data_IF_997150070458
#
_entry.id   IF_997150070458
#
_cell.length_a   1.000
_cell.length_b   1.000
_cell.length_c   1.000
_cell.angle_alpha   90.00
_cell.angle_beta   90.00
_cell.angle_gamma   90.00
#
_symmetry.space_group_name_H-M   'P 1'
#
loop_
_entity.id
_entity.type
_entity.pdbx_description
1 polymer ?
#
# COMPACT_ATOMS: atom_id res chain seq x y z
N UNK A 1 3.57 -25.72 63.99
CA UNK A 1 2.70 -25.01 63.76
C UNK A 1 2.16 -24.92 62.43
N UNK A 2 0.82 -25.18 61.86
CA UNK A 2 0.66 -25.25 60.77
C UNK A 2 0.30 -23.63 59.99
N UNK A 3 0.09 -23.48 58.48
CA UNK A 3 -0.46 -22.85 57.79
C UNK A 3 -0.51 -22.96 56.44
N UNK A 4 -1.96 -23.70 56.16
CA UNK A 4 -2.24 -24.49 54.95
C UNK A 4 -2.49 -22.65 53.81
N UNK A 5 -2.21 -22.21 52.68
CA UNK A 5 -2.05 -21.40 52.22
C UNK A 5 -2.98 -21.92 50.95
N UNK A 6 -4.06 -21.73 50.30
CA UNK A 6 -5.06 -22.14 49.05
C UNK A 6 -4.80 -21.76 47.53
N UNK A 7 -4.74 -22.55 46.90
CA UNK A 7 -4.48 -22.37 45.67
C UNK A 7 -6.00 -21.88 44.69
N UNK A 8 -5.76 -20.93 44.27
CA UNK A 8 -6.91 -20.46 43.18
C UNK A 8 -6.55 -20.47 41.83
N UNK A 9 -7.24 -22.02 40.91
CA UNK A 9 -7.24 -22.29 39.90
C UNK A 9 -8.25 -21.14 38.94
N UNK A 10 -7.12 -20.08 38.23
CA UNK A 10 -7.91 -19.08 37.23
C UNK A 10 -8.14 -19.73 36.09
N UNK A 11 -9.19 -20.34 35.73
CA UNK A 11 -9.67 -20.93 34.13
C UNK A 11 -9.48 -19.61 32.91
N UNK A 12 -8.34 -19.26 32.43
CA UNK A 12 -8.33 -18.14 31.36
C UNK A 12 -8.60 -19.11 30.28
N UNK A 13 -9.93 -18.27 30.01
CA UNK A 13 -10.66 -19.29 28.40
C UNK A 13 -9.40 -18.45 27.26
N UNK A 14 -8.42 -18.75 26.77
CA UNK A 14 -7.82 -18.39 25.58
C UNK A 14 -8.70 -18.20 24.30
N UNK A 15 -9.49 -16.89 23.86
CA UNK A 15 -10.47 -16.83 22.53
C UNK A 15 -8.79 -17.00 21.96
N UNK A 16 -8.65 -18.11 20.90
CA UNK A 16 -8.60 -18.11 19.60
C UNK A 16 -8.23 -16.89 18.97
N UNK A 17 -7.99 -15.97 18.84
CA UNK A 17 -7.70 -14.92 18.08
C UNK A 17 -7.01 -15.40 16.62
N UNK A 18 -7.42 -15.54 15.54
CA UNK A 18 -6.56 -15.64 14.89
C UNK A 18 -6.01 -15.00 13.93
N UNK A 19 -4.57 -15.01 14.97
CA UNK A 19 -3.35 -13.83 14.44
C UNK A 19 -3.51 -14.15 12.99
N UNK A 20 -3.99 -12.72 11.94
CA UNK A 20 -4.03 -12.86 10.49
C UNK A 20 -2.26 -13.19 10.39
N UNK A 21 -1.47 -13.62 9.15
CA UNK A 21 -0.13 -13.72 8.69
C UNK A 21 0.08 -12.12 8.79
N UNK A 22 1.22 -11.70 9.13
CA UNK A 22 1.71 -10.40 8.96
C UNK A 22 1.87 -10.36 7.83
N UNK A 23 2.45 -11.25 6.43
CA UNK A 23 3.04 -11.34 5.39
C UNK A 23 1.74 -11.76 4.65
N UNK A 24 1.63 -11.94 3.09
CA UNK A 24 0.85 -12.60 1.86
C UNK A 24 1.39 -13.25 1.05
N UNK A 25 1.59 -14.21 0.16
CA UNK A 25 1.86 -14.44 -0.82
C UNK A 25 1.61 -13.22 -2.16
N UNK A 26 2.40 -12.68 -2.72
CA UNK A 26 2.89 -11.49 -3.12
C UNK A 26 3.29 -10.13 -3.16
N UNK A 27 3.36 -10.38 -1.73
CA UNK A 27 3.55 -9.18 -1.08
C UNK A 27 5.46 -8.88 -1.68
N UNK A 28 5.50 -7.44 -1.65
CA UNK A 28 6.74 -7.12 -2.03
C UNK A 28 7.41 -6.91 -0.69
N UNK A 29 8.34 -7.90 0.14
CA UNK A 29 9.59 -7.60 1.58
C UNK A 29 10.51 -6.92 0.97
N UNK A 30 11.61 -6.09 2.44
CA UNK A 30 12.86 -5.95 2.15
C UNK A 30 13.12 -7.10 3.69
N UNK A 31 14.10 -8.39 2.71
CA UNK A 31 14.61 -9.34 3.77
C UNK A 31 16.32 -8.42 4.14
N UNK A 32 16.28 -8.36 5.23
CA UNK A 32 17.27 -8.30 6.19
C UNK A 32 18.56 -8.46 5.57
N UNK A 33 19.20 -7.41 5.06
CA UNK A 33 21.07 -7.65 4.82
C UNK A 33 20.78 -8.39 2.89
N UNK A 34 19.31 -8.40 2.63
CA UNK A 34 19.69 -10.06 1.50
C UNK A 34 18.99 -8.82 0.45
N UNK A 35 17.85 -7.79 0.77
CA UNK A 35 17.46 -6.70 -0.52
C UNK A 35 15.82 -7.36 -0.52
N UNK A 36 15.35 -6.91 -1.69
CA UNK A 36 13.82 -6.91 -2.28
C UNK A 36 13.61 -8.53 -2.47
N UNK A 37 12.54 -8.78 -1.78
CA UNK A 37 11.93 -10.47 -2.46
C UNK A 37 10.66 -10.14 -2.47
N UNK A 38 10.05 -11.21 -3.23
CA UNK A 38 8.74 -10.99 -3.62
C UNK A 38 8.34 -12.43 -2.48
N UNK A 39 6.93 -12.66 -1.24
CA UNK A 39 6.33 -13.73 -1.25
C UNK A 39 6.38 -14.83 -1.84
N UNK A 40 6.51 -15.74 -1.96
CA UNK A 40 6.33 -16.95 -2.99
C UNK A 40 5.46 -17.83 -2.13
N UNK A 41 5.74 -18.64 -0.99
CA UNK A 41 4.65 -19.24 -0.03
C UNK A 41 4.82 -18.30 1.25
N UNK A 42 3.45 -18.91 1.46
CA UNK A 42 2.65 -18.53 3.45
C UNK A 42 3.61 -18.96 4.36
N UNK A 43 3.72 -18.97 5.30
CA UNK A 43 4.17 -19.23 6.30
C UNK A 43 3.93 -20.75 6.48
N UNK A 44 4.57 -21.58 6.84
CA UNK A 44 4.66 -23.22 7.35
C UNK A 44 4.06 -23.37 8.57
N UNK A 45 2.76 -24.07 8.19
CA UNK A 45 1.84 -23.67 9.78
C UNK A 45 1.99 -25.31 10.00
N UNK A 46 2.56 -26.07 9.64
CA UNK A 46 3.28 -27.64 10.41
C UNK A 46 4.44 -27.45 11.01
N UNK A 47 4.07 -27.60 12.65
CA UNK A 47 5.10 -27.86 13.71
C UNK A 47 5.67 -28.89 13.50
N UNK A 48 5.67 -29.74 12.50
CA UNK A 48 6.73 -30.83 13.13
C UNK A 48 8.01 -30.47 11.54
N UNK A 49 7.46 -29.61 10.33
CA UNK A 49 8.24 -29.00 9.37
C UNK A 49 9.45 -27.85 9.71
N UNK A 50 10.91 -28.59 8.96
CA UNK A 50 12.42 -27.73 9.45
C UNK A 50 12.37 -26.54 9.22
N UNK A 51 11.34 -26.17 8.44
CA UNK A 51 10.73 -24.42 7.88
C UNK A 51 9.34 -23.88 8.43
N UNK A 52 8.92 -24.30 9.45
CA UNK A 52 7.92 -24.40 10.41
C UNK A 52 8.02 -22.64 10.83
N UNK A 53 7.04 -21.84 10.77
CA UNK A 53 7.41 -20.08 11.07
C UNK A 53 8.11 -19.63 10.06
N UNK A 54 8.40 -20.37 8.83
CA UNK A 54 9.14 -19.39 7.87
C UNK A 54 8.33 -19.30 6.36
N UNK A 55 8.53 -17.81 5.47
CA UNK A 55 7.79 -17.89 4.52
C UNK A 55 9.26 -17.82 3.44
N UNK A 56 8.91 -18.83 2.43
CA UNK A 56 9.83 -18.71 1.25
C UNK A 56 9.44 -17.29 0.41
N UNK A 57 10.57 -16.69 -0.38
CA UNK A 57 10.60 -15.64 -0.70
C UNK A 57 11.24 -15.99 -2.08
N UNK A 58 11.15 -15.14 -3.18
CA UNK A 58 11.91 -14.89 -4.50
C UNK A 58 12.73 -13.22 -4.08
N UNK A 59 14.12 -13.49 -4.34
CA UNK A 59 15.14 -12.19 -4.03
C UNK A 59 14.68 -11.54 -5.86
N UNK A 60 14.41 -10.26 -5.89
CA UNK A 60 14.40 -9.40 -7.00
C UNK A 60 15.61 -9.58 -7.79
N UNK A 61 16.78 -9.45 -7.37
CA UNK A 61 18.20 -9.27 -7.49
C UNK A 61 18.86 -10.51 -8.75
N UNK A 62 18.47 -11.90 -7.95
CA UNK A 62 19.05 -12.92 -8.86
C UNK A 62 17.45 -14.05 -9.08
N UNK A 63 16.99 -14.20 -8.78
CA UNK A 63 15.96 -14.49 -8.71
C UNK A 63 15.56 -16.01 -7.44
N UNK A 64 16.69 -15.86 -7.62
CA UNK A 64 16.99 -16.92 -5.99
C UNK A 64 15.78 -17.21 -5.26
N UNK A 65 15.29 -18.34 -4.14
CA UNK A 65 14.37 -18.62 -3.51
C UNK A 65 15.11 -18.62 -1.94
N UNK A 66 14.69 -18.23 -0.81
CA UNK A 66 15.02 -18.69 0.20
C UNK A 66 13.52 -18.81 1.78
N UNK A 67 14.05 -19.65 2.58
CA UNK A 67 12.83 -19.43 3.49
C UNK A 67 13.13 -18.41 4.56
N UNK A 68 12.90 -17.51 4.72
CA UNK A 68 12.66 -16.59 5.71
C UNK A 68 11.92 -16.35 6.74
N UNK A 69 12.30 -16.17 7.74
CA UNK A 69 11.88 -15.62 9.27
C UNK A 69 10.82 -14.71 9.45
N UNK A 70 9.71 -14.41 9.87
CA UNK A 70 8.98 -12.69 9.82
C UNK A 70 9.66 -12.09 10.32
N UNK A 71 10.63 -12.13 10.95
CA UNK A 71 11.40 -11.06 12.03
C UNK A 71 12.35 -10.73 11.11
N UNK A 72 12.96 -11.06 9.95
CA UNK A 72 13.78 -10.69 9.17
C UNK A 72 13.39 -10.17 7.93
N UNK A 73 11.60 -10.11 7.39
CA UNK A 73 11.31 -9.03 6.95
C UNK A 73 10.34 -7.75 7.01
N UNK A 74 10.16 -6.92 6.09
CA UNK A 74 9.92 -6.04 6.37
C UNK A 74 8.83 -5.47 5.29
N UNK A 75 7.85 -5.19 5.18
CA UNK A 75 7.05 -4.64 3.96
C UNK A 75 7.32 -2.82 4.08
N UNK A 76 7.60 -2.60 2.83
CA UNK A 76 7.58 -1.49 2.52
C UNK A 76 6.94 -0.65 2.80
N UNK A 77 6.61 -0.31 3.22
CA UNK A 77 5.20 1.10 3.63
C UNK A 77 5.36 2.02 2.24
N UNK A 78 4.39 1.93 1.52
CA UNK A 78 4.11 3.51 1.11
C UNK A 78 3.97 4.73 1.68
N UNK A 79 4.95 6.04 1.42
CA UNK A 79 4.88 7.14 2.19
C UNK A 79 3.40 7.61 1.89
N UNK A 80 2.96 7.88 3.43
CA UNK A 80 2.01 8.75 3.13
C UNK A 80 1.72 9.85 2.60
N UNK A 81 2.80 10.69 2.38
CA UNK A 81 3.16 11.63 1.87
C UNK A 81 4.61 12.08 1.75
N UNK A 82 5.33 12.96 0.29
CA UNK A 82 5.92 13.06 -0.48
C UNK A 82 7.29 13.97 0.59
N UNK A 83 6.66 14.54 1.89
CA UNK A 83 7.58 15.25 2.67
C UNK A 83 6.75 14.86 4.24
N UNK A 84 7.93 13.79 4.47
CA UNK A 84 7.49 13.18 6.02
C UNK A 84 8.45 13.99 7.46
N UNK A 85 7.82 13.93 8.50
CA UNK A 85 8.59 15.36 9.33
C UNK A 85 8.46 14.55 10.59
N UNK A 86 9.68 14.71 11.10
CA UNK A 86 10.64 13.66 12.12
C UNK A 86 10.32 14.64 13.44
N UNK A 87 10.18 14.79 14.45
CA UNK A 87 10.46 15.51 15.71
C UNK A 87 12.22 15.19 16.29
N UNK A 88 12.04 14.30 16.07
CA UNK A 88 13.13 12.82 17.33
C UNK A 88 14.10 12.33 15.92
N UNK A 89 15.45 12.14 16.39
CA UNK A 89 16.48 11.78 16.10
C UNK A 89 16.25 10.18 16.19
N UNK A 90 15.41 9.60 17.03
CA UNK A 90 14.78 8.36 16.76
C UNK A 90 13.69 7.82 15.70
N UNK A 91 12.89 9.12 15.63
CA UNK A 91 11.67 9.03 14.69
C UNK A 91 12.31 9.44 13.27
N UNK A 92 12.83 9.66 12.99
CA UNK A 92 13.97 9.99 11.82
C UNK A 92 14.40 8.58 11.62
N UNK A 93 15.85 8.31 11.98
CA UNK A 93 16.08 7.31 11.64
C UNK A 93 15.54 5.87 11.52
N UNK A 94 14.17 6.02 12.29
CA UNK A 94 13.22 5.10 12.03
C UNK A 94 12.47 5.04 10.66
N UNK A 95 12.23 6.16 9.78
CA UNK A 95 12.09 6.60 8.92
C UNK A 95 13.08 5.91 7.68
N UNK A 96 14.25 6.50 8.38
CA UNK A 96 15.29 6.25 7.17
C UNK A 96 15.79 4.42 7.13
N UNK A 97 15.12 3.68 8.09
CA UNK A 97 15.29 2.18 8.39
C UNK A 97 14.04 2.08 7.37
N UNK A 98 12.76 2.65 7.62
CA UNK A 98 11.31 1.81 6.55
C UNK A 98 11.47 2.09 5.30
N UNK A 99 11.80 3.46 5.01
CA UNK A 99 11.69 3.54 3.57
C UNK A 99 12.44 4.05 2.61
N UNK A 100 13.76 3.33 2.96
CA UNK A 100 14.92 3.64 1.81
C UNK A 100 15.23 2.04 1.55
N UNK A 101 14.98 2.22 0.41
CA UNK A 101 15.32 0.48 -0.46
C UNK A 101 16.58 0.53 -0.90
N UNK A 102 16.97 -0.99 -1.15
CA UNK A 102 18.39 -1.22 -1.70
C UNK A 102 18.87 -0.55 -3.26
N UNK A 103 17.88 -0.16 -4.04
CA UNK A 103 18.27 0.45 -5.15
C UNK A 103 17.97 2.01 -5.34
N UNK A 104 17.68 2.55 -4.08
CA UNK A 104 17.53 4.24 -3.52
C UNK A 104 18.81 4.57 -4.17
N UNK A 105 19.16 5.93 -4.59
CA UNK A 105 19.97 6.94 -4.45
C UNK A 105 19.10 8.41 -3.94
N UNK A 106 20.41 7.73 -2.49
CA UNK A 106 20.14 8.74 -1.31
C UNK A 106 21.07 9.80 -0.93
N UNK A 107 20.31 10.89 -0.74
CA UNK A 107 21.20 12.45 -0.28
C UNK A 107 20.52 12.42 1.55
N UNK A 108 21.80 12.64 1.94
CA UNK A 108 21.17 13.17 3.62
C UNK A 108 22.44 14.25 3.91
N UNK A 109 21.13 15.68 4.15
CA UNK A 109 21.38 16.64 4.47
C UNK A 109 21.86 17.37 5.64
N UNK A 110 23.35 17.67 6.36
CA UNK A 110 23.65 18.07 7.83
C UNK A 110 24.29 16.59 8.42
N UNK A 111 25.01 15.81 7.59
CA UNK A 111 25.09 14.38 8.19
C UNK A 111 25.86 14.76 9.39
N UNK A 112 26.38 15.50 10.23
CA UNK A 112 27.23 15.65 11.41
C UNK A 112 28.55 14.25 10.95
N UNK A 113 28.46 13.78 11.79
CA UNK A 113 29.52 12.61 12.04
C UNK A 113 29.43 11.20 11.80
N UNK A 114 28.31 10.97 10.51
CA UNK A 114 27.57 10.17 9.99
C UNK A 114 27.27 8.99 9.89
N UNK A 115 26.79 9.18 11.15
CA UNK A 115 25.78 7.87 11.52
C UNK A 115 24.84 7.28 11.00
N UNK A 116 24.01 8.50 10.31
CA UNK A 116 22.92 8.14 9.87
C UNK A 116 23.10 7.50 8.25
N UNK A 117 24.26 8.41 7.82
CA UNK A 117 24.42 7.96 6.26
C UNK A 117 25.00 6.64 6.75
N UNK A 118 25.78 6.02 7.64
CA UNK A 118 26.76 4.65 7.07
C UNK A 118 25.09 3.86 7.46
N UNK A 119 24.23 3.93 8.28
CA UNK A 119 22.70 3.45 8.19
C UNK A 119 22.55 3.18 6.93
N UNK A 120 22.16 4.65 6.31
CA UNK A 120 21.53 4.58 4.76
C UNK A 120 22.75 3.54 3.98
N UNK A 121 24.29 3.87 3.78
CA UNK A 121 24.91 2.89 2.71
C UNK A 121 24.53 1.31 3.26
N UNK A 122 24.52 1.17 4.40
CA UNK A 122 24.00 -0.49 4.11
C UNK A 122 22.52 -0.58 3.63
N UNK A 123 21.83 -0.05 3.36
CA UNK A 123 20.24 -0.23 2.83
C UNK A 123 19.90 0.04 1.30
N UNK A 124 20.87 1.00 0.77
CA UNK A 124 20.91 1.87 -0.84
C UNK A 124 21.69 1.47 -1.57
N UNK A 125 21.49 1.58 -2.72
CA UNK A 125 22.32 1.54 -3.87
C UNK A 125 23.79 2.41 -3.98
N UNK A 126 23.40 3.66 -3.08
CA UNK A 126 23.87 4.87 -3.33
C UNK A 126 23.88 6.18 -1.98
N UNK A 127 24.60 6.47 -1.53
CA UNK A 127 24.02 7.37 -0.68
C UNK A 127 25.64 8.52 -0.80
N UNK A 128 25.22 9.80 -0.11
CA UNK A 128 26.15 11.12 -0.28
C UNK A 128 25.68 12.07 1.25
N UNK A 129 26.25 11.69 1.84
CA UNK A 129 26.20 12.63 3.49
C UNK A 129 26.80 14.02 2.55
N UNK A 130 26.41 15.24 3.06
CA UNK A 130 26.75 16.68 3.29
C UNK A 130 26.91 17.48 4.40
N UNK A 131 27.72 17.72 4.90
CA UNK A 131 27.64 19.10 5.48
C UNK A 131 28.08 20.17 5.32
N UNK A 132 27.88 21.50 5.78
CA UNK A 132 28.79 22.79 6.34
C UNK A 132 29.69 22.63 7.14
N UNK A 133 29.80 21.93 8.17
CA UNK A 133 30.94 21.83 9.54
C UNK A 133 31.83 20.83 9.05
N UNK A 134 33.29 21.72 8.64
CA UNK A 134 34.32 20.91 8.56
C UNK A 134 34.79 19.41 9.43
N UNK A 135 34.66 20.03 10.64
CA UNK A 135 34.99 18.96 11.84
C UNK A 135 34.61 17.61 11.67
N UNK A 136 33.17 17.73 12.26
CA UNK A 136 32.30 16.66 12.35
C UNK A 136 32.46 15.54 10.99
N UNK A 137 32.70 16.27 10.00
CA UNK A 137 32.33 15.79 8.65
C UNK A 137 33.97 15.08 8.19
N UNK A 138 35.21 15.32 9.08
CA UNK A 138 36.09 15.02 8.87
C UNK A 138 36.29 13.87 9.48
N UNK A 139 35.06 13.97 11.36
CA UNK A 139 35.00 12.56 11.76
C UNK A 139 34.44 11.84 11.28
N UNK A 140 33.42 11.93 10.36
CA UNK A 140 32.86 11.26 9.55
C UNK A 140 33.40 10.50 8.39
N UNK A 141 34.29 11.04 8.06
CA UNK A 141 34.73 10.52 6.61
C UNK A 141 36.04 9.35 6.92
N UNK A 142 36.45 9.96 8.63
CA UNK A 142 37.73 9.29 9.46
C UNK A 142 37.29 7.24 9.74
N UNK A 143 35.67 8.32 10.02
CA UNK A 143 34.85 6.90 11.28
C UNK A 143 34.12 5.60 10.00
N UNK A 144 33.72 6.20 8.65
CA UNK A 144 33.10 5.58 7.67
C UNK A 144 33.83 5.97 6.48
N UNK A 145 35.17 5.41 5.91
CA UNK A 145 35.59 5.47 4.92
C UNK A 145 35.32 5.05 4.11
N UNK A 146 34.07 4.27 3.73
CA UNK A 146 33.29 3.54 2.79
C UNK A 146 32.30 4.26 2.18
N UNK A 147 31.80 5.35 3.10
CA UNK A 147 30.74 6.37 2.94
C UNK A 147 31.15 7.38 2.02
N UNK A 148 30.48 8.11 0.92
CA UNK A 148 31.04 9.42 0.61
C UNK A 148 29.95 10.56 1.33
N UNK A 149 31.02 11.30 1.45
CA UNK A 149 30.83 12.72 2.26
C UNK A 149 31.60 13.73 1.71
N UNK A 150 30.59 14.58 1.36
CA UNK A 150 31.27 15.68 0.57
C UNK A 150 30.59 17.53 1.75
N UNK A 151 31.82 18.26 1.48
CA UNK A 151 31.36 19.76 2.06
C UNK A 151 31.14 20.93 1.32
N UNK A 152 30.03 21.02 1.66
CA UNK A 152 28.64 21.45 0.81
C UNK A 152 27.52 22.49 1.30
N UNK A 153 26.97 23.22 0.89
CA UNK A 153 25.89 24.28 0.81
C UNK A 153 24.64 23.02 0.31
N UNK A 154 23.54 22.73 1.43
CA UNK A 154 22.51 22.23 0.75
C UNK A 154 21.80 22.52 -0.22
N UNK A 155 21.93 24.00 -0.04
CA UNK A 155 21.36 24.90 -1.65
C UNK A 155 21.85 24.76 -2.48
N UNK A 156 22.89 24.17 -2.91
CA UNK A 156 23.70 24.18 -3.89
C UNK A 156 23.11 23.01 -4.67
N UNK A 157 22.00 22.80 -5.55
CA UNK A 157 21.28 22.52 -6.37
C UNK A 157 22.15 21.45 -7.44
N UNK A 158 22.66 22.88 -8.83
CA UNK A 158 23.73 22.32 -9.34
C UNK A 158 25.10 21.17 -8.92
N UNK A 159 25.43 21.68 -7.84
CA UNK A 159 26.55 20.69 -6.97
C UNK A 159 25.55 19.53 -6.72
N UNK A 160 25.00 19.32 -5.95
CA UNK A 160 23.79 18.41 -5.71
C UNK A 160 23.73 17.15 -7.06
N UNK A 161 23.39 17.80 -7.73
CA UNK A 161 22.68 17.28 -9.13
C UNK A 161 23.84 16.71 -9.71
N UNK A 162 25.18 17.28 -9.87
CA UNK A 162 26.25 16.89 -10.23
C UNK A 162 27.19 15.56 -9.62
N UNK A 163 26.75 15.38 -8.05
CA UNK A 163 27.20 14.65 -7.52
C UNK A 163 26.47 13.43 -7.54
N UNK A 164 25.22 13.53 -7.96
CA UNK A 164 24.31 12.38 -8.07
C UNK A 164 24.52 11.45 -9.17
N UNK A 165 24.95 9.82 -8.92
CA UNK A 165 25.26 9.20 -10.16
C UNK A 165 23.84 8.75 -11.45
N UNK A 166 22.93 9.95 -11.25
CA UNK A 166 21.66 9.64 -11.86
C UNK A 166 21.00 10.90 -12.60
N UNK A 167 21.89 11.90 -11.74
CA UNK A 167 21.32 13.39 -11.88
C UNK A 167 20.68 13.59 -10.60
N UNK A 168 20.19 13.05 -10.18
CA UNK A 168 18.52 12.60 -9.33
C UNK A 168 18.49 11.72 -7.90
N UNK A 169 17.77 12.34 -6.71
CA UNK A 169 17.62 11.20 -5.82
C UNK A 169 16.26 10.77 -5.46
N UNK A 170 16.43 9.74 -5.06
CA UNK A 170 15.02 8.88 -5.12
C UNK A 170 14.50 9.14 -3.29
N UNK A 171 15.71 9.78 -2.71
CA UNK A 171 15.10 10.01 -1.15
C UNK A 171 16.29 10.90 -0.78
N UNK A 172 15.46 11.71 -0.20
CA UNK A 172 16.87 13.17 0.80
C UNK A 172 15.81 13.25 2.14
N UNK A 173 17.10 12.83 3.20
CA UNK A 173 17.06 13.06 4.23
C UNK A 173 17.50 14.69 5.17
N UNK A 174 16.87 15.18 5.74
CA UNK A 174 17.28 16.34 6.10
C UNK A 174 17.63 16.38 7.30
N UNK A 175 18.73 16.73 8.53
CA UNK A 175 19.17 16.67 9.62
C UNK A 175 19.63 17.73 10.12
N UNK A 176 19.54 19.14 9.59
CA UNK A 176 20.50 20.21 9.48
C UNK A 176 20.00 21.20 11.01
N UNK A 177 20.76 20.82 11.80
CA UNK A 177 20.27 21.10 13.11
C UNK A 177 19.43 20.63 14.02
N UNK A 178 18.85 19.98 15.23
CA UNK A 178 17.37 19.97 15.94
C UNK A 178 17.20 20.90 16.36
N UNK A 179 17.46 22.20 16.16
CA UNK A 179 16.59 23.21 16.78
C UNK A 179 17.12 24.58 15.33
N UNK A 180 17.18 23.87 13.94
CA UNK A 180 17.15 25.08 13.53
C UNK A 180 15.42 25.41 13.07
N UNK A 181 16.14 27.00 12.63
CA UNK A 181 14.59 27.74 12.65
C UNK A 181 13.86 27.69 11.40
N UNK A 182 12.75 27.20 11.55
CA UNK A 182 11.45 26.60 10.54
C UNK A 182 11.85 27.10 9.17
N UNK A 183 12.22 29.28 8.71
CA UNK A 183 12.65 29.50 7.78
C UNK A 183 13.53 29.08 7.07
N UNK A 184 14.69 28.55 8.01
CA UNK A 184 15.89 27.62 7.53
C UNK A 184 15.63 26.25 6.46
N UNK A 185 14.57 25.47 7.53
CA UNK A 185 14.23 24.06 6.95
C UNK A 185 13.60 24.09 5.92
N UNK A 186 12.75 25.28 5.84
CA UNK A 186 11.42 25.56 4.32
C UNK A 186 12.07 25.87 3.46
N UNK A 187 12.97 26.64 3.24
CA UNK A 187 13.97 26.87 2.33
C UNK A 187 14.67 25.46 1.62
N UNK A 188 15.32 24.93 2.42
CA UNK A 188 16.12 23.90 1.88
C UNK A 188 14.24 22.75 1.31
N UNK A 189 13.96 22.72 1.97
CA UNK A 189 12.38 21.52 1.29
C UNK A 189 12.21 22.29 0.35
N UNK A 190 12.22 23.73 -0.20
CA UNK A 190 11.47 24.05 -1.12
C UNK A 190 11.84 23.97 -1.86
N UNK A 191 13.66 24.34 -2.18
CA UNK A 191 14.60 23.93 -3.19
C UNK A 191 14.65 22.50 -3.63
N UNK A 192 14.72 21.33 -2.61
CA UNK A 192 14.13 19.76 -3.34
C UNK A 192 12.69 19.63 -3.69
N UNK A 193 12.12 20.01 -3.17
CA UNK A 193 10.61 19.73 -3.39
C UNK A 193 10.15 20.19 -5.00
N UNK A 194 11.13 21.08 -5.62
CA UNK A 194 11.31 21.50 -6.78
C UNK A 194 12.79 20.89 -7.89
N UNK A 195 13.11 21.04 -7.32
CA UNK A 195 14.40 20.15 -7.96
C UNK A 195 14.24 18.66 -8.23
N UNK A 196 13.65 18.09 -7.37
CA UNK A 196 14.08 16.65 -6.85
C UNK A 196 12.47 15.98 -6.75
N UNK A 197 11.58 16.77 -7.96
CA UNK A 197 10.01 15.97 -8.04
C UNK A 197 9.90 14.69 -7.29
N UNK A 198 10.38 13.71 -7.93
CA UNK A 198 9.76 12.14 -7.11
C UNK A 198 10.60 12.02 -6.18
N UNK A 199 11.62 12.37 -5.39
CA UNK A 199 12.18 12.16 -3.96
C UNK A 199 10.80 12.23 -3.16
N UNK A 200 11.64 11.69 -2.15
CA UNK A 200 10.63 11.29 -0.65
C UNK A 200 11.70 12.40 0.49
N UNK A 201 10.94 13.52 0.59
CA UNK A 201 11.71 14.31 1.64
C UNK A 201 11.41 13.65 3.23
N UNK A 202 12.60 13.33 3.68
CA UNK A 202 12.08 13.20 5.35
C UNK A 202 13.13 14.25 6.31
N UNK A 203 12.08 15.04 6.99
CA UNK A 203 13.13 16.15 7.38
C UNK A 203 13.08 16.07 9.26
N UNK A 204 14.16 16.12 9.77
CA UNK A 204 13.92 16.56 11.29
C UNK A 204 14.00 17.47 11.67
N UNK A 205 12.56 18.25 12.24
CA UNK A 205 12.46 19.08 12.96
C UNK A 205 11.32 19.38 13.59
N UNK A 206 11.64 20.12 15.01
CA UNK A 206 10.13 20.43 15.97
C UNK A 206 9.38 20.86 15.55
N UNK A 207 10.10 22.59 14.91
CA UNK A 207 8.82 23.31 14.87
C UNK A 207 8.19 22.87 13.62
N UNK A 208 8.50 22.40 12.38
CA UNK A 208 8.17 22.19 11.18
C UNK A 208 6.71 20.87 12.06
N UNK A 209 6.86 19.78 12.81
CA UNK A 209 6.55 19.15 13.54
C UNK A 209 4.79 19.46 14.51
N UNK A 210 5.48 20.75 15.06
CA UNK A 210 4.39 20.96 15.44
C UNK A 210 3.57 22.35 14.85
N UNK A 211 4.02 23.15 13.88
CA UNK A 211 3.37 23.68 12.71
C UNK A 211 2.81 22.87 11.78
N UNK A 212 2.66 21.56 11.29
CA UNK A 212 1.91 20.53 11.04
C UNK A 212 0.73 20.35 11.99
N UNK A 213 1.08 19.89 12.99
CA UNK A 213 0.07 19.26 14.20
C UNK A 213 -0.94 20.86 14.43
N UNK A 214 -0.68 22.15 13.87
CA UNK A 214 -1.37 22.86 14.21
C UNK A 214 -1.61 23.42 12.90
N UNK A 215 -1.38 23.29 11.97
CA UNK A 215 -1.69 23.85 10.48
C UNK A 215 -2.89 22.74 9.92
N UNK A 216 -4.44 23.62 9.50
CA UNK A 216 -5.08 22.72 8.19
C UNK A 216 -5.30 23.20 7.48
N UNK A 217 -5.35 22.80 6.28
CA UNK A 217 -5.59 23.20 4.67
C UNK A 217 -6.98 23.87 4.94
N UNK A 218 -7.09 25.20 4.83
CA UNK A 218 -8.89 25.96 4.31
C UNK A 218 -8.78 25.56 3.26
N UNK A 219 -10.14 24.69 3.07
CA UNK A 219 -11.05 24.13 1.83
C UNK A 219 -12.69 25.48 1.72
N UNK A 220 -12.54 25.93 1.27
CA UNK A 220 -14.00 26.76 1.23
C UNK A 220 -14.74 25.88 0.72
N UNK A 221 -16.31 25.84 1.69
CA UNK A 221 -17.35 24.84 1.53
C UNK A 221 -18.13 24.63 0.51
N UNK A 222 -17.78 25.58 -0.67
CA UNK A 222 -18.24 25.32 -1.82
C UNK A 222 -17.89 24.69 -2.55
N UNK A 223 -16.60 24.37 -2.08
CA UNK A 223 -16.07 23.31 -3.25
C UNK A 223 -15.93 21.91 -2.54
N UNK A 224 -16.45 21.91 -1.37
CA UNK A 224 -16.86 20.32 -0.61
C UNK A 224 -18.16 20.06 -1.14
N UNK A 225 -19.24 21.44 -1.69
CA UNK A 225 -20.36 20.92 -2.13
C UNK A 225 -20.11 20.46 -3.66
N UNK A 226 -19.27 21.28 -4.09
CA UNK A 226 -19.49 20.68 -5.53
C UNK A 226 -18.81 19.53 -6.20
N UNK A 227 -17.66 18.98 -4.86
CA UNK A 227 -17.85 17.46 -4.92
C UNK A 227 -18.36 16.91 -4.91
N UNK A 228 -19.00 16.99 -3.41
CA UNK A 228 -20.12 15.45 -3.25
C UNK A 228 -21.50 15.82 -3.93
N UNK A 229 -21.35 16.75 -5.08
CA UNK A 229 -22.85 17.12 -6.07
C UNK A 229 -21.69 16.11 -7.70
N UNK A 230 -20.90 16.24 -7.70
CA UNK A 230 -20.48 15.70 -8.70
C UNK A 230 -20.02 13.89 -8.21
N UNK A 231 -19.99 13.99 -6.89
CA UNK A 231 -19.65 12.64 -6.86
C UNK A 231 -21.32 12.01 -6.56
N UNK A 232 -22.45 12.38 -6.68
CA UNK A 232 -23.82 12.07 -6.56
C UNK A 232 -23.94 11.53 -8.33
N UNK A 233 -23.61 13.01 -8.83
CA UNK A 233 -24.40 12.79 -10.34
C UNK A 233 -23.71 11.47 -10.68
N UNK A 234 -21.81 10.95 -10.80
CA UNK A 234 -21.45 10.19 -11.20
C UNK A 234 -22.04 8.46 -10.78
N UNK A 235 -22.52 8.76 -9.47
CA UNK A 235 -23.17 7.65 -8.90
C UNK A 235 -24.63 7.35 -9.51
N UNK A 236 -25.45 8.45 -10.02
CA UNK A 236 -26.66 8.42 -10.58
C UNK A 236 -26.51 7.87 -12.10
N UNK A 237 -25.51 8.31 -12.93
CA UNK A 237 -25.21 8.29 -14.10
C UNK A 237 -24.35 6.60 -14.17
N UNK A 238 -23.79 6.21 -13.31
CA UNK A 238 -23.64 4.77 -13.34
C UNK A 238 -24.86 3.79 -13.43
N UNK A 239 -25.99 3.95 -12.48
CA UNK A 239 -26.93 3.42 -12.57
C UNK A 239 -27.97 3.59 -13.78
N UNK A 240 -27.92 4.69 -13.87
CA UNK A 240 -29.06 4.33 -15.80
C UNK A 240 -28.68 3.89 -16.47
N UNK A 241 -27.86 3.06 -17.19
CA UNK A 241 -27.78 2.17 -18.37
C UNK A 241 -28.10 0.84 -17.36
N UNK A 242 -28.40 0.32 -16.00
CA UNK A 242 -29.13 -1.01 -15.31
C UNK A 242 -30.40 -0.47 -15.36
N UNK A 243 -30.92 0.51 -14.94
CA UNK A 243 -32.75 0.64 -15.37
C UNK A 243 -33.06 0.75 -16.90
N UNK A 244 -32.27 1.45 -17.55
CA UNK A 244 -32.87 1.26 -18.99
C UNK A 244 -32.74 0.20 -20.13
N UNK A 245 -31.46 -0.87 -19.39
CA UNK A 245 -31.24 -2.17 -19.30
C UNK A 245 -32.68 -2.65 -18.98
N UNK A 246 -33.04 -2.59 -17.51
CA UNK A 246 -34.55 -3.59 -17.21
C UNK A 246 -35.47 -3.11 -17.77
N UNK A 247 -35.87 -2.10 -18.45
CA UNK A 247 -36.99 -1.39 -18.87
C UNK A 247 -37.31 -2.08 -20.22
N UNK A 248 -35.96 -1.69 -21.03
CA UNK A 248 -36.13 -2.70 -22.62
C UNK A 248 -36.28 -4.02 -22.58
N UNK A 249 -35.81 -4.95 -21.22
CA UNK A 249 -36.20 -6.20 -21.09
C UNK A 249 -37.37 -6.26 -20.66
N UNK A 250 -37.90 -5.59 -19.80
CA UNK A 250 -39.19 -6.17 -19.79
C UNK A 250 -40.28 -5.32 -20.93
N UNK A 251 -39.86 -4.59 -21.89
CA UNK A 251 -40.98 -4.16 -22.84
C UNK A 251 -40.60 -5.03 -24.23
N UNK A 252 -39.68 -5.78 -24.42
CA UNK A 252 -39.35 -6.64 -25.69
C UNK A 252 -39.97 -7.77 -25.17
N UNK A 253 -39.83 -8.38 -23.75
CA UNK A 253 -40.98 -9.55 -23.45
C UNK A 253 -42.13 -9.33 -23.55
N UNK A 254 -42.44 -7.97 -22.63
CA UNK A 254 -44.20 -7.59 -23.69
C UNK A 254 -44.85 -7.94 -24.59
N UNK A 255 -44.19 -7.24 -25.86
CA UNK A 255 -44.12 -7.14 -27.13
C UNK A 255 -44.24 -9.36 -27.53
N UNK A 256 -42.79 -9.68 -27.20
CA UNK A 256 -43.03 -11.25 -27.41
C UNK A 256 -44.25 -12.25 -27.04
N UNK A 257 -44.89 -11.59 -25.71
CA UNK A 257 -45.99 -12.31 -25.59
C UNK A 257 -47.55 -11.72 -26.47
N UNK A 258 -47.32 -10.48 -27.10
CA UNK A 258 -48.22 -10.15 -27.52
C UNK A 258 -48.44 -10.65 -28.81
N UNK A 259 -47.22 -10.96 -29.06
CA UNK A 259 -46.85 -11.72 -30.77
C UNK A 259 -47.72 -13.19 -31.08
N UNK A 260 -47.17 -13.66 -29.53
CA UNK A 260 -47.29 -15.10 -29.27
C UNK A 260 -49.10 -15.38 -29.10
N UNK A 261 -49.35 -14.30 -28.51
CA UNK A 261 -51.25 -14.12 -28.20
C UNK A 261 -52.10 -14.01 -29.49
N UNK A 262 -51.09 -13.57 -30.72
CA UNK A 262 -51.68 -12.88 -32.06
C UNK A 262 -51.84 -14.31 -33.01
N UNK A 263 -50.52 -14.65 -32.70
CA UNK A 263 -50.46 -16.35 -33.72
C UNK A 263 -51.01 -17.50 -33.02
N UNK A 264 -51.46 -17.69 -32.01
CA UNK A 264 -52.20 -18.51 -31.55
C UNK A 264 -53.76 -18.22 -31.71
N UNK A 265 -54.36 -17.19 -31.88
CA UNK A 265 -55.76 -16.68 -32.49
C UNK A 265 -55.20 -16.64 -34.55
N UNK A 266 -54.66 -16.90 -34.98
CA UNK A 266 -54.47 -16.86 -36.38
C UNK A 266 -54.70 -18.50 -36.76
N UNK A 267 -54.00 -19.45 -35.28
CA UNK A 267 -54.52 -21.01 -35.92
C UNK A 267 -55.86 -21.26 -36.17
N UNK A 268 -56.49 -21.84 -37.58
CA UNK A 268 -57.78 -21.85 -37.69
C UNK A 268 -58.73 -23.07 -36.88
N UNK A 269 -59.57 -22.77 -36.19
CA UNK A 269 -60.29 -23.55 -35.28
C UNK A 269 -60.81 -24.52 -36.02
N UNK A 270 -59.94 -25.78 -36.64
CA UNK A 270 -60.55 -27.11 -36.87
C UNK A 270 -61.22 -27.60 -36.72
N UNK A 271 -62.74 -28.12 -37.39
CA UNK A 271 -63.42 -27.63 -36.42
C UNK A 271 -64.24 -29.04 -35.96
N UNK A 272 -64.72 -29.30 -34.65
CA UNK A 272 -65.49 -30.10 -34.23
C UNK A 272 -65.96 -30.86 -35.11
N UNK A 273 -66.30 -31.96 -35.85
CA UNK A 273 -66.98 -32.39 -36.34
C UNK A 273 -68.14 -33.54 -35.54
N UNK A 274 -69.28 -33.46 -35.45
CA UNK A 274 -70.35 -33.84 -34.47
C UNK A 274 -70.22 -35.23 -34.74
N UNK A 275 -70.50 -35.98 -33.49
CA UNK A 275 -70.87 -37.44 -33.53
C UNK A 275 -72.02 -37.23 -32.85
N UNK A 276 -73.11 -37.68 -33.29
CA UNK A 276 -74.19 -37.74 -33.17
C UNK A 276 -74.36 -39.59 -33.20
N UNK A 277 -75.50 -39.82 -32.67
CA UNK A 277 -75.48 -41.34 -32.01
C UNK A 277 -76.26 -42.19 -33.17
N UNK A 278 -76.34 -43.75 -32.97
CA UNK A 278 -77.67 -44.39 -33.23
C UNK A 278 -77.03 -45.83 -32.87
N UNK A 279 -77.53 -46.13 -31.60
CA UNK A 279 -77.35 -47.33 -31.47
C UNK A 279 -78.42 -48.42 -32.05
N UNK A 280 -77.64 -49.94 -32.19
CA UNK A 280 -78.49 -51.09 -32.53
C UNK A 280 -77.44 -52.41 -32.10
N UNK A 281 -78.03 -52.89 -31.38
CA UNK A 281 -78.10 -54.16 -31.71
C UNK A 281 -77.69 -55.61 -31.25
N UNK A 282 -77.28 -56.16 -30.73
CA UNK A 282 -77.39 -57.50 -30.00
C UNK A 282 -77.14 -59.04 -30.93
N UNK A 283 -77.02 -59.82 -29.94
CA UNK A 283 -77.22 -61.51 -30.43
C UNK A 283 -75.65 -61.78 -31.11
N UNK A 284 -74.92 -62.87 -30.90
CA UNK A 284 -74.78 -63.93 -30.13
C UNK A 284 -74.23 -65.00 -30.57
N UNK A 285 -73.35 -65.66 -30.17
CA UNK A 285 -73.00 -66.93 -29.93
C UNK A 285 -72.64 -67.85 -31.24
N UNK A 286 -71.88 -68.92 -31.86
CA UNK A 286 -71.44 -70.09 -31.32
C UNK A 286 -69.81 -69.97 -32.44
N UNK A 287 -69.24 -71.09 -31.45
CA UNK A 287 -68.01 -71.89 -32.19
C UNK A 287 -66.91 -71.95 -32.32
#
# INVERSE_FOLDING_TARGET
MEASGSGSSSSSSSSSSSSSSKFKVGDTVSVLRHGKAIITYDAVTDAQHERFGRYQVKYLSDGTTYWVRPDSMRVFPKPPARVLVAETTKHYRSAALLYTHPDDVVLEVGCHEGVTTDMLHKRCKWVLGIDTATDPLGRAKARYPHVRFEHMDGCDIPGLTALSPTGTYDKIFIDISGIAELHIVMSLVGCYFRAFRQALLVVKNKYFQHLLGNAQVFVPEIEVQDKQAAAVRKQQQQQQPQKTGQQNRQQQQQQGQQQQQEQQQQQPVEGTRHSEASAEVETAAKQ
#
